data_IF_992258432707
#
_entry.id   IF_992258432707
#
_cell.length_a   1.000
_cell.length_b   1.000
_cell.length_c   1.000
_cell.angle_alpha   90.00
_cell.angle_beta   90.00
_cell.angle_gamma   90.00
#
_symmetry.space_group_name_H-M   'P 1'
#
loop_
_entity.id
_entity.type
_entity.pdbx_description
1 polymer ?
#
# COMPACT_ATOMS: atom_id res chain seq x y z
N UNK A 1 11.20 8.24 -8.01
CA UNK A 1 10.01 9.64 -8.18
C UNK A 1 9.86 10.47 -6.67
N UNK A 2 9.77 10.41 -5.71
CA UNK A 2 9.90 11.08 -4.54
C UNK A 2 11.57 11.88 -4.50
N UNK A 3 12.20 10.90 -4.01
CA UNK A 3 13.35 11.57 -3.95
C UNK A 3 13.89 12.36 -5.10
N UNK A 4 14.01 11.55 -6.32
CA UNK A 4 14.33 12.53 -7.66
C UNK A 4 13.73 13.74 -7.64
N UNK A 5 12.41 13.94 -7.00
CA UNK A 5 12.11 15.45 -6.80
C UNK A 5 11.85 16.25 -5.88
N UNK A 6 12.83 16.05 -5.01
CA UNK A 6 14.21 16.69 -4.38
C UNK A 6 13.14 16.59 -2.90
N UNK A 7 12.23 16.01 -2.43
CA UNK A 7 11.33 15.30 -1.55
C UNK A 7 12.29 14.34 -0.10
N UNK A 8 11.86 14.81 0.93
CA UNK A 8 12.74 13.57 1.68
C UNK A 8 12.26 12.25 2.18
N UNK A 9 12.62 11.31 1.83
CA UNK A 9 12.03 9.78 1.64
C UNK A 9 12.32 9.36 3.15
N UNK A 10 11.86 8.90 3.73
CA UNK A 10 12.23 7.79 5.32
C UNK A 10 11.41 6.82 5.14
N UNK A 11 12.53 5.82 4.94
CA UNK A 11 12.46 4.16 5.06
C UNK A 11 12.18 3.59 6.39
N UNK A 12 11.22 3.54 7.08
CA UNK A 12 11.04 2.82 8.54
C UNK A 12 10.59 0.99 8.81
N UNK A 13 11.38 0.53 9.21
CA UNK A 13 11.63 -1.17 9.14
C UNK A 13 12.40 -1.91 9.72
N UNK A 14 12.57 -3.04 9.69
CA UNK A 14 13.71 -3.81 10.96
C UNK A 14 14.89 -3.79 10.35
N UNK A 15 15.80 -4.04 11.06
CA UNK A 15 17.34 -3.81 10.19
C UNK A 15 17.46 -4.88 9.35
N UNK A 16 17.13 -5.98 9.16
CA UNK A 16 16.87 -6.84 8.39
C UNK A 16 16.52 -6.08 6.87
N UNK A 17 14.82 -6.10 6.70
CA UNK A 17 14.18 -5.49 5.84
C UNK A 17 14.83 -4.24 5.25
N UNK A 18 15.38 -2.92 6.13
CA UNK A 18 16.19 -1.91 5.40
C UNK A 18 17.26 -2.40 5.04
N UNK A 19 18.12 -3.32 5.59
CA UNK A 19 19.31 -4.01 5.03
C UNK A 19 19.22 -4.50 3.43
N UNK A 20 17.99 -5.12 3.57
CA UNK A 20 17.87 -6.06 2.37
C UNK A 20 17.10 -4.62 1.18
N UNK A 21 16.68 -3.81 1.56
CA UNK A 21 16.05 -2.40 0.73
C UNK A 21 17.32 -1.92 -0.19
N UNK A 22 18.34 -1.44 1.50
CA UNK A 22 19.52 -1.20 0.84
C UNK A 22 20.61 -1.43 0.15
N UNK A 23 20.45 -3.04 0.52
CA UNK A 23 21.43 -3.38 -0.83
C UNK A 23 20.81 -3.90 -2.08
N UNK A 24 19.31 -3.74 -2.34
CA UNK A 24 18.72 -3.75 -3.59
C UNK A 24 19.11 -2.27 -4.14
N UNK A 25 18.90 -1.24 -3.42
CA UNK A 25 19.22 0.29 -3.39
C UNK A 25 20.93 -0.11 -4.34
N UNK A 26 21.78 -0.44 -3.79
CA UNK A 26 23.42 -0.34 -4.40
C UNK A 26 23.22 -1.07 -5.95
N UNK A 27 21.99 -1.08 -6.28
CA UNK A 27 22.02 -1.05 -8.07
C UNK A 27 21.88 0.23 -8.26
N UNK A 28 21.39 1.27 -7.92
CA UNK A 28 20.94 2.49 -7.83
C UNK A 28 22.54 3.65 -6.93
N UNK A 29 22.43 4.46 -7.94
CA UNK A 29 23.62 5.48 -7.58
C UNK A 29 22.81 6.49 -6.00
N UNK A 30 23.09 5.78 -5.12
CA UNK A 30 22.19 6.09 -4.13
C UNK A 30 22.86 7.71 -3.24
N UNK A 31 24.30 8.11 -3.83
CA UNK A 31 24.79 9.05 -3.75
C UNK A 31 23.97 10.33 -4.33
N UNK A 32 23.12 10.02 -5.77
CA UNK A 32 22.26 11.16 -5.90
C UNK A 32 20.71 11.22 -5.22
N UNK A 33 20.92 10.32 -4.26
CA UNK A 33 19.51 10.86 -3.37
C UNK A 33 19.60 10.74 -1.71
N UNK A 34 20.81 11.96 -1.57
CA UNK A 34 20.60 12.37 -0.12
C UNK A 34 19.80 12.70 0.80
N UNK A 35 18.21 12.45 -0.02
CA UNK A 35 17.75 12.75 0.72
C UNK A 35 16.51 11.27 1.47
N UNK A 36 16.67 10.48 1.02
CA UNK A 36 16.86 8.76 1.11
C UNK A 36 16.97 8.89 2.79
N UNK A 37 16.67 8.76 3.63
CA UNK A 37 17.24 8.00 5.06
C UNK A 37 16.28 6.99 5.66
N UNK A 38 17.55 5.78 6.41
CA UNK A 38 16.42 4.70 6.96
C UNK A 38 16.70 4.57 8.61
N UNK A 39 15.47 4.06 9.30
CA UNK A 39 15.51 3.98 10.55
C UNK A 39 15.30 2.51 10.51
N UNK A 40 16.59 2.17 11.32
CA UNK A 40 15.83 0.18 11.76
C UNK A 40 15.27 0.19 13.56
N UNK A 41 13.89 -0.12 13.00
CA UNK A 41 13.50 -0.72 14.10
C UNK A 41 13.39 -1.92 14.67
N UNK A 42 14.23 -2.08 15.93
CA UNK A 42 14.71 -3.31 16.59
C UNK A 42 13.19 -4.39 16.59
N UNK A 43 13.73 -5.41 16.40
CA UNK A 43 12.53 -6.92 16.16
C UNK A 43 13.26 -7.09 17.55
N UNK A 44 11.99 -7.65 18.45
CA UNK A 44 12.29 -8.33 19.25
C UNK A 44 12.31 -10.15 18.85
N UNK A 45 12.97 -10.96 19.40
CA UNK A 45 13.11 -12.75 19.48
C UNK A 45 11.70 -12.81 19.99
N UNK A 46 10.34 -12.48 18.82
CA UNK A 46 9.15 -13.23 19.55
C UNK A 46 8.51 -12.48 21.29
N UNK A 47 8.35 -11.36 21.27
CA UNK A 47 7.27 -10.89 20.26
C UNK A 47 7.12 -9.87 19.07
N UNK A 48 6.28 -9.67 18.61
CA UNK A 48 6.59 -8.36 17.54
C UNK A 48 5.55 -7.23 17.76
N UNK A 49 5.97 -6.83 19.27
CA UNK A 49 4.98 -5.54 18.86
C UNK A 49 4.61 -4.43 18.03
N UNK A 50 3.79 -4.17 17.65
CA UNK A 50 3.28 -3.27 16.15
C UNK A 50 4.95 -2.36 16.12
N UNK A 51 5.17 -1.90 15.39
CA UNK A 51 6.14 -1.04 14.97
C UNK A 51 5.84 0.42 15.29
N UNK A 52 6.57 1.26 16.63
CA UNK A 52 5.96 2.18 16.69
C UNK A 52 5.76 3.42 15.91
N UNK A 53 5.30 3.51 14.78
CA UNK A 53 4.91 4.20 13.63
C UNK A 53 4.59 6.19 14.20
N UNK A 54 3.62 5.50 15.69
CA UNK A 54 3.58 6.64 16.30
C UNK A 54 4.75 8.11 16.69
N UNK A 55 5.52 7.51 17.00
CA UNK A 55 6.79 7.79 17.58
C UNK A 55 7.69 8.56 16.62
N UNK A 56 7.78 8.25 15.19
CA UNK A 56 8.27 8.10 13.98
C UNK A 56 7.17 9.51 13.54
N UNK A 57 6.12 9.18 13.48
CA UNK A 57 5.10 10.43 12.39
C UNK A 57 5.01 11.88 13.88
N UNK A 58 5.00 11.44 14.75
CA UNK A 58 4.76 12.53 15.56
C UNK A 58 6.23 13.30 15.60
N UNK A 59 7.37 12.57 15.71
CA UNK A 59 8.95 13.39 15.48
C UNK A 59 8.89 14.19 14.27
N UNK A 60 8.40 13.97 13.42
CA UNK A 60 8.55 14.44 12.05
C UNK A 60 7.20 15.48 11.99
N UNK A 61 5.91 15.21 12.44
CA UNK A 61 5.00 15.89 12.84
C UNK A 61 5.64 17.40 13.23
N UNK A 62 6.27 17.61 14.11
CA UNK A 62 7.26 18.45 15.54
C UNK A 62 7.85 19.59 14.13
N UNK A 63 8.20 18.55 13.25
CA UNK A 63 9.69 19.44 12.46
C UNK A 63 8.94 19.60 10.86
N UNK A 64 7.76 19.56 10.54
CA UNK A 64 7.08 19.59 9.50
C UNK A 64 5.40 20.11 9.08
N UNK A 65 5.42 21.24 8.35
CA UNK A 65 3.88 21.98 8.17
C UNK A 65 3.04 20.37 7.22
N UNK A 66 3.52 19.66 6.89
CA UNK A 66 2.76 18.22 6.47
C UNK A 66 3.15 17.02 6.44
N UNK A 67 2.77 16.07 7.09
CA UNK A 67 3.32 14.62 6.89
C UNK A 67 2.43 13.90 6.36
N UNK A 68 2.84 12.97 5.42
CA UNK A 68 2.30 11.96 4.42
C UNK A 68 2.46 10.46 4.80
N UNK A 69 1.74 9.80 5.48
CA UNK A 69 2.34 8.12 5.53
C UNK A 69 1.63 7.27 4.82
N UNK A 70 2.23 6.64 3.75
CA UNK A 70 1.93 5.64 2.77
C UNK A 70 2.35 4.24 3.52
N UNK A 71 1.11 3.49 3.76
CA UNK A 71 1.19 2.28 3.92
C UNK A 71 0.43 1.41 3.22
N UNK A 72 0.75 -0.16 3.74
CA UNK A 72 -0.01 -0.82 2.52
C UNK A 72 -1.29 -1.30 3.13
N UNK A 73 -2.25 -1.81 2.40
CA UNK A 73 -3.47 -2.08 2.13
C UNK A 73 -3.89 -2.94 3.51
N UNK A 74 -3.22 -3.79 4.23
CA UNK A 74 -2.80 -4.38 5.17
C UNK A 74 -2.00 -4.23 6.56
N UNK A 75 -1.94 -2.75 6.41
CA UNK A 75 -1.39 -2.49 7.88
C UNK A 75 -2.17 -1.08 8.62
N UNK A 76 -2.92 -1.71 9.16
CA UNK A 76 -4.40 -0.55 9.23
C UNK A 76 -3.56 0.10 10.45
N UNK A 77 -2.99 -0.25 11.20
CA UNK A 77 -2.09 -0.09 12.71
C UNK A 77 -1.28 1.53 11.74
N UNK A 78 -0.55 1.74 10.93
CA UNK A 78 0.06 2.46 10.40
C UNK A 78 -0.69 3.90 10.13
N UNK A 79 -1.77 3.45 9.56
CA UNK A 79 -2.95 4.10 9.15
C UNK A 79 -3.68 5.12 10.64
N UNK A 80 -3.94 4.63 11.26
CA UNK A 80 -4.35 4.87 12.86
C UNK A 80 -3.54 5.76 13.67
N UNK A 81 -2.21 5.15 13.57
CA UNK A 81 -1.07 6.12 14.13
C UNK A 81 -1.16 7.30 12.90
N UNK A 82 -0.73 7.59 11.68
CA UNK A 82 -0.72 8.74 11.12
C UNK A 82 -2.06 9.65 11.02
N UNK A 83 -3.58 9.21 11.08
CA UNK A 83 -4.33 9.98 11.03
C UNK A 83 -4.72 10.38 12.65
N UNK A 84 -4.39 9.51 13.65
CA UNK A 84 -4.38 10.87 15.21
C UNK A 84 -3.32 11.55 15.01
N UNK A 85 -2.94 12.70 14.07
CA UNK A 85 -1.43 12.90 14.15
C UNK A 85 -2.17 14.47 13.54
N UNK A 86 -2.28 15.56 14.45
CA UNK A 86 -2.99 16.31 13.48
C UNK A 86 -2.84 17.38 12.10
N UNK A 87 -1.27 17.66 12.18
CA UNK A 87 -0.64 17.36 10.96
C UNK A 87 0.01 16.76 9.98
N UNK A 88 -1.31 15.39 9.98
CA UNK A 88 -0.60 14.12 9.44
C UNK A 88 -1.88 13.56 8.49
N UNK A 89 -1.93 12.49 7.58
CA UNK A 89 -2.36 12.28 6.59
C UNK A 89 -2.23 10.77 6.42
N UNK A 90 -2.92 9.59 5.73
CA UNK A 90 -2.45 8.75 5.36
C UNK A 90 -2.95 8.09 3.70
N UNK A 91 -2.08 7.65 3.61
CA UNK A 91 -2.39 7.09 1.68
C UNK A 91 -2.23 5.88 2.23
N UNK A 92 -3.23 4.69 1.21
CA UNK A 92 -3.11 3.53 0.97
C UNK A 92 -2.51 3.23 -0.38
N UNK A 93 -1.15 2.56 -0.25
CA UNK A 93 -0.58 1.78 -1.45
C UNK A 93 -0.70 0.36 -1.51
N UNK A 94 -1.51 0.24 -2.59
CA UNK A 94 -2.28 -0.99 -3.09
C UNK A 94 -1.23 -1.31 -4.02
N UNK A 95 -0.04 -2.02 -4.03
CA UNK A 95 1.15 -2.84 -4.16
C UNK A 95 0.73 -4.46 -5.69
N UNK A 96 -0.69 -4.91 -4.95
CA UNK A 96 -1.45 -5.69 -5.84
C UNK A 96 -2.00 -5.18 -6.66
N UNK A 97 -2.15 -5.86 -8.18
CA UNK A 97 -2.95 -5.55 -9.28
C UNK A 97 -4.62 -4.92 -9.33
N UNK A 98 -4.57 -3.99 -9.91
CA UNK A 98 -5.95 -3.68 -10.70
C UNK A 98 -6.94 -4.18 -10.54
N UNK A 99 -6.73 -5.44 -11.32
CA UNK A 99 -7.31 -6.78 -11.40
C UNK A 99 -7.72 -7.35 -10.25
N UNK A 100 -7.03 -7.97 -9.29
CA UNK A 100 -6.82 -8.45 -7.98
C UNK A 100 -7.48 -8.08 -7.02
N UNK A 101 -7.37 -6.56 -6.71
CA UNK A 101 -8.40 -5.52 -6.09
C UNK A 101 -9.57 -5.25 -6.38
N UNK A 102 -10.35 -5.32 -7.63
CA UNK A 102 -11.58 -5.70 -7.97
C UNK A 102 -12.14 -7.40 -7.78
N UNK A 103 -11.32 -8.05 -7.75
CA UNK A 103 -11.49 -9.28 -7.60
C UNK A 103 -12.20 -9.89 -6.34
N UNK A 104 -10.97 -9.46 -5.16
CA UNK A 104 -11.03 -9.60 -4.07
C UNK A 104 -12.26 -8.79 -3.80
N UNK A 105 -12.46 -7.39 -3.87
CA UNK A 105 -13.45 -6.89 -3.37
C UNK A 105 -14.89 -7.23 -4.12
N UNK A 106 -15.24 -7.57 -5.02
CA UNK A 106 -16.71 -8.02 -5.32
C UNK A 106 -16.64 -9.46 -5.00
N UNK A 107 -15.91 -9.89 -5.00
CA UNK A 107 -15.99 -11.62 -4.44
C UNK A 107 -16.56 -11.60 -2.72
N UNK A 108 -15.94 -10.25 -1.99
CA UNK A 108 -16.38 -10.23 -0.60
C UNK A 108 -17.49 -9.78 -0.47
N UNK A 109 -18.13 -9.37 -1.50
CA UNK A 109 -19.41 -8.77 -1.02
C UNK A 109 -20.60 -9.75 -2.18
N UNK A 110 -20.05 -10.96 -3.01
CA UNK A 110 -20.57 -11.73 -3.69
C UNK A 110 -21.00 -11.00 -5.35
N UNK A 111 -20.79 -10.33 -5.69
CA UNK A 111 -20.37 -9.60 -6.95
C UNK A 111 -19.74 -10.10 -7.88
N UNK A 112 -19.00 -11.11 -7.91
CA UNK A 112 -17.56 -11.15 -8.66
C UNK A 112 -18.15 -11.94 -10.12
N UNK A 113 -19.98 -11.99 -9.83
CA UNK A 113 -20.55 -12.62 -11.28
C UNK A 113 -19.78 -11.70 -12.31
N UNK A 114 -19.89 -10.44 -11.52
CA UNK A 114 -19.64 -9.40 -12.66
C UNK A 114 -18.48 -9.32 -14.00
N UNK A 115 -17.68 -10.17 -13.31
CA UNK A 115 -16.34 -10.94 -14.26
C UNK A 115 -16.92 -11.46 -15.42
N UNK A 116 -18.11 -12.12 -15.22
CA UNK A 116 -18.36 -12.99 -16.57
C UNK A 116 -18.56 -11.96 -17.81
N UNK A 117 -19.38 -11.17 -17.49
CA UNK A 117 -19.47 -9.33 -18.50
C UNK A 117 -18.20 -9.01 -19.02
N UNK A 118 -17.40 -8.46 -17.63
CA UNK A 118 -15.86 -7.57 -17.80
C UNK A 118 -14.61 -8.80 -18.68
N UNK A 119 -15.03 -10.13 -18.58
CA UNK A 119 -14.03 -11.34 -19.32
C UNK A 119 -14.67 -11.98 -20.03
N UNK A 120 -15.56 -12.01 -21.37
CA UNK A 120 -16.53 -12.52 -21.40
C UNK A 120 -15.32 -13.73 -22.32
N UNK A 121 -14.27 -13.52 -22.82
CA UNK A 121 -13.54 -14.49 -23.16
C UNK A 121 -13.15 -15.58 -22.53
N UNK A 122 -12.93 -15.24 -20.95
CA UNK A 122 -12.83 -16.13 -19.88
C UNK A 122 -13.40 -17.64 -19.36
N UNK A 123 -13.09 -18.59 -19.80
CA UNK A 123 -14.07 -19.36 -19.85
C UNK A 123 -14.57 -19.73 -18.34
N UNK A 124 -13.03 -19.33 -17.53
CA UNK A 124 -13.83 -19.20 -16.16
C UNK A 124 -13.38 -18.23 -15.36
N UNK A 125 -13.74 -17.41 -14.11
CA UNK A 125 -13.37 -16.79 -13.46
C UNK A 125 -12.53 -17.55 -12.45
N UNK A 126 -11.44 -16.33 -12.43
CA UNK A 126 -10.42 -16.47 -11.16
C UNK A 126 -11.25 -17.30 -9.98
N UNK A 127 -11.44 -18.70 -9.33
CA UNK A 127 -12.05 -18.94 -8.04
C UNK A 127 -11.13 -17.95 -7.16
N UNK A 128 -11.23 -17.16 -5.75
CA UNK A 128 -11.06 -16.55 -4.62
C UNK A 128 -10.69 -17.89 -4.15
N UNK A 129 -11.82 -18.63 -3.58
CA UNK A 129 -11.43 -19.66 -2.84
C UNK A 129 -9.97 -20.72 -3.24
N UNK A 130 -9.46 -20.47 -2.12
CA UNK A 130 -8.10 -21.25 -1.58
C UNK A 130 -7.02 -20.17 -1.96
N UNK A 131 -7.65 -18.99 -2.55
CA UNK A 131 -6.30 -17.96 -2.92
C UNK A 131 -5.61 -17.59 -1.66
N UNK A 132 -5.85 -17.63 0.04
CA UNK A 132 -5.90 -17.49 0.59
C UNK A 132 -6.44 -18.04 2.47
N UNK A 133 -5.60 -18.64 3.30
CA UNK A 133 -5.95 -19.13 4.29
C UNK A 133 -7.39 -18.81 4.84
N UNK A 134 -8.14 -19.47 5.53
CA UNK A 134 -9.18 -18.41 6.89
C UNK A 134 -9.01 -17.73 7.67
N UNK A 135 -7.35 -18.26 8.17
CA UNK A 135 -6.85 -17.42 9.04
C UNK A 135 -6.45 -16.28 8.81
N UNK A 136 -5.89 -16.36 7.13
CA UNK A 136 -5.15 -15.08 6.72
C UNK A 136 -6.57 -14.18 6.24
N UNK A 137 -7.62 -14.51 5.33
CA UNK A 137 -8.96 -13.98 4.85
C UNK A 137 -9.48 -13.48 6.53
N UNK A 138 -9.31 -14.18 7.78
CA UNK A 138 -10.14 -13.34 8.86
C UNK A 138 -8.67 -12.32 9.49
N UNK A 139 -7.75 -12.08 9.36
CA UNK A 139 -7.09 -10.90 9.16
C UNK A 139 -7.00 -10.01 8.28
N UNK A 140 -6.88 -10.09 7.13
CA UNK A 140 -7.63 -9.17 5.74
C UNK A 140 -8.77 -8.48 6.45
N UNK A 141 -9.50 -9.44 6.63
CA UNK A 141 -10.53 -7.99 7.35
C UNK A 141 -11.01 -7.42 8.52
N UNK A 142 -10.20 -7.91 9.13
CA UNK A 142 -9.84 -6.67 10.68
C UNK A 142 -9.11 -6.00 10.13
N UNK A 143 -8.11 -6.15 9.14
CA UNK A 143 -7.14 -5.04 8.55
C UNK A 143 -8.06 -4.15 8.43
N UNK A 144 -8.70 -4.14 7.43
CA UNK A 144 -9.75 -3.43 6.64
C UNK A 144 -10.87 -2.84 7.53
N UNK A 145 -11.43 -3.61 8.55
CA UNK A 145 -12.20 -2.61 9.14
C UNK A 145 -11.69 -2.06 10.52
N UNK A 146 -10.30 -1.92 10.92
CA UNK A 146 -9.57 -1.48 11.24
C UNK A 146 -8.78 -0.05 10.92
N UNK A 147 -9.11 0.00 9.77
CA UNK A 147 -8.49 0.91 8.58
C UNK A 147 -9.31 2.76 8.74
N UNK A 148 -8.76 3.56 9.41
CA UNK A 148 -9.53 4.76 8.97
C UNK A 148 -9.77 5.31 7.56
N UNK A 149 -10.52 5.85 7.03
CA UNK A 149 -11.05 6.71 5.93
C UNK A 149 -9.45 7.30 5.06
N UNK A 150 -8.82 6.55 4.06
CA UNK A 150 -7.47 7.54 3.51
C UNK A 150 -7.73 8.29 2.97
N UNK A 151 -7.05 9.70 3.01
CA UNK A 151 -6.65 10.86 2.06
C UNK A 151 -6.71 10.78 0.44
N UNK A 152 -5.94 9.59 0.25
CA UNK A 152 -6.30 8.80 -1.11
C UNK A 152 -5.60 7.37 -0.82
N UNK A 153 -5.29 6.91 -2.63
CA UNK A 153 -5.52 5.57 -2.82
C UNK A 153 -4.24 5.27 -3.77
N UNK A 154 -2.86 4.74 -3.77
CA UNK A 154 -2.03 4.89 -4.92
C UNK A 154 -2.10 3.43 -5.17
N UNK A 155 -2.24 2.80 -6.58
CA UNK A 155 -2.18 1.62 -6.98
C UNK A 155 -1.25 1.48 -8.29
N UNK A 156 -0.24 0.33 -7.55
CA UNK A 156 1.17 0.26 -8.38
C UNK A 156 0.62 -0.33 -9.78
N UNK A 157 -0.08 -0.08 -10.66
CA UNK A 157 -0.56 -0.18 -12.28
C UNK A 157 -0.39 0.98 -12.78
N UNK A 158 -0.65 0.37 -13.93
CA UNK A 158 -0.66 1.57 -15.30
C UNK A 158 -1.83 1.28 -16.37
N UNK A 159 -2.08 2.34 -17.34
CA UNK A 159 -3.13 1.72 -17.67
C UNK A 159 -2.75 1.29 -19.17
N UNK A 160 -1.50 0.93 -19.46
CA UNK A 160 -1.11 0.19 -20.54
C UNK A 160 -0.88 -0.82 -20.45
N UNK A 161 -1.00 -1.36 -19.33
CA UNK A 161 -1.10 -2.97 -18.20
C UNK A 161 -1.97 -3.12 -17.97
N UNK A 162 -3.21 -2.12 -17.37
CA UNK A 162 -4.37 -3.08 -16.41
C UNK A 162 -5.79 -1.93 -16.84
N UNK A 163 -5.46 -1.17 -17.89
CA UNK A 163 -6.29 -0.14 -18.31
C UNK A 163 -7.61 -0.44 -18.18
N UNK A 164 -8.16 -1.19 -18.86
CA UNK A 164 -9.80 -1.51 -18.22
C UNK A 164 -9.78 -1.79 -16.72
N UNK A 165 -8.79 -2.67 -16.02
CA UNK A 165 -9.44 -2.28 -14.37
C UNK A 165 -9.07 -1.29 -13.73
N UNK A 166 -8.02 -0.05 -14.18
CA UNK A 166 -8.17 0.90 -13.76
C UNK A 166 -9.32 1.32 -14.14
N UNK A 167 -10.15 1.67 -14.89
CA UNK A 167 -11.40 2.16 -15.73
C UNK A 167 -12.77 1.62 -14.52
N UNK A 168 -12.44 0.65 -14.26
CA UNK A 168 -13.65 -0.10 -13.53
C UNK A 168 -13.21 0.23 -12.35
N UNK A 169 -12.10 0.15 -11.81
CA UNK A 169 -11.59 0.65 -10.19
C UNK A 169 -12.25 1.90 -9.76
N UNK A 170 -12.15 2.90 -10.22
CA UNK A 170 -12.39 4.22 -10.45
C UNK A 170 -13.98 4.43 -10.40
N UNK A 171 -14.44 3.62 -10.74
CA UNK A 171 -15.85 3.45 -10.59
C UNK A 171 -16.55 2.61 -9.90
N UNK A 172 -15.72 2.14 -9.25
CA UNK A 172 -16.56 0.83 -7.77
C UNK A 172 -16.67 2.08 -6.54
N UNK A 173 -17.64 1.29 -6.30
CA UNK A 173 -18.46 1.76 -4.97
C UNK A 173 -17.55 2.08 -3.67
N UNK A 174 -16.34 1.35 -4.14
CA UNK A 174 -15.53 1.17 -2.76
C UNK A 174 -14.42 2.67 -2.68
N UNK A 175 -14.30 3.19 -3.93
CA UNK A 175 -12.66 3.44 -4.88
C UNK A 175 -13.29 4.80 -4.89
N UNK A 176 -14.56 4.95 -5.74
CA UNK A 176 -15.06 6.63 -6.32
C UNK A 176 -14.72 7.67 -6.11
N UNK A 177 -15.27 7.81 -4.31
CA UNK A 177 -15.29 9.05 -3.89
C UNK A 177 -13.37 8.99 -3.08
N UNK A 178 -12.78 8.30 -3.23
CA UNK A 178 -10.89 8.73 -2.95
C UNK A 178 -10.10 9.45 -4.05
N UNK A 179 -9.54 9.94 -3.55
CA UNK A 179 -8.41 10.13 -4.41
C UNK A 179 -7.65 9.17 -5.23
N UNK A 180 -7.41 9.09 -6.16
CA UNK A 180 -7.33 7.57 -7.45
C UNK A 180 -5.99 8.00 -8.00
N UNK A 181 -4.84 7.40 -7.92
CA UNK A 181 -3.14 7.29 -8.30
C UNK A 181 -3.19 6.19 -9.15
N UNK A 182 -2.76 5.81 -10.36
CA UNK A 182 -1.78 5.09 -10.62
C UNK A 182 -0.68 5.68 -10.56
N UNK A 183 0.20 4.72 -10.36
CA UNK A 183 2.03 5.28 -10.25
C UNK A 183 3.30 4.05 -10.80
N UNK A 184 1.67 3.08 -11.40
CA UNK A 184 2.82 2.29 -11.27
C UNK A 184 3.89 1.79 -12.96
N UNK A 185 4.28 1.17 -13.32
CA UNK A 185 5.03 -0.52 -12.32
C UNK A 185 6.14 0.56 -11.76
N UNK A 186 5.62 0.06 -10.50
CA UNK A 186 6.86 0.49 -9.26
C UNK A 186 7.80 -1.00 -9.39
N UNK A 187 8.27 -1.52 -9.75
CA UNK A 187 9.62 -2.32 -9.79
C UNK A 187 10.74 -2.03 -9.89
N UNK A 188 11.89 -2.65 -9.40
CA UNK A 188 13.40 -2.51 -9.61
C UNK A 188 13.36 -2.49 -10.92
N UNK A 189 14.46 -1.51 -11.55
CA UNK A 189 14.96 -1.85 -13.30
C UNK A 189 15.78 -2.87 -12.81
N UNK A 190 16.08 -4.10 -13.50
CA UNK A 190 16.82 -4.67 -13.75
C UNK A 190 17.64 -4.43 -14.30
#
# INVERSE_FOLDING_TARGET
>A
MLAAQGMAVHFTGSPTHNRQTRVRLSGWDVGAFLNIRFHDLPVPRLSSPRPDTHAAVNSLSATSQRVVVFHDSLMSFAAQEAVAIPNSEAYVFHNVSAFANLLFQWAARGEDGWLRFVLPNCRRVPPVDGCFTEEFTGFIRRQYEKTPPPAGRLFNTCRSVEGKFVDLLARDQVFKHAKFFTVGPVCEDF
#
